data_IF_554601725003
#
_entry.id   IF_554601725003
#
_cell.length_a   1.000
_cell.length_b   1.000
_cell.length_c   1.000
_cell.angle_alpha   90.00
_cell.angle_beta   90.00
_cell.angle_gamma   90.00
#
_symmetry.space_group_name_H-M   'P 1'
#
loop_
_entity.id
_entity.type
_entity.pdbx_description
1 polymer ?
#
# COMPACT_ATOMS: atom_id res chain seq x y z
N UNK A 1 -20.02 0.70 -20.82
CA UNK A 1 -18.76 0.32 -20.40
C UNK A 1 -18.51 -0.67 -21.65
N UNK A 2 -17.38 -0.58 -22.65
CA UNK A 2 -17.14 -1.51 -23.92
C UNK A 2 -16.62 -2.74 -22.99
N UNK A 3 -16.41 -4.27 -23.59
CA UNK A 3 -15.77 -5.07 -23.29
C UNK A 3 -14.09 -4.74 -23.17
N UNK A 4 -13.71 -4.26 -24.58
CA UNK A 4 -12.22 -3.80 -24.29
C UNK A 4 -11.85 -2.98 -23.44
N UNK A 5 -12.78 -2.01 -22.95
CA UNK A 5 -12.26 -1.35 -21.61
C UNK A 5 -12.71 -1.93 -19.72
N UNK A 6 -13.30 -3.08 -20.02
CA UNK A 6 -13.84 -3.61 -18.76
C UNK A 6 -12.75 -5.20 -19.03
N UNK A 7 -11.87 -5.19 -19.65
CA UNK A 7 -11.02 -6.41 -20.09
C UNK A 7 -9.66 -5.28 -19.22
N UNK A 8 -9.25 -4.25 -20.24
CA UNK A 8 -8.46 -3.25 -19.37
C UNK A 8 -8.26 -3.12 -18.02
N UNK A 9 -9.78 -2.86 -17.50
CA UNK A 9 -9.63 -2.24 -16.27
C UNK A 9 -9.34 -3.40 -15.25
N UNK A 10 -9.84 -4.71 -15.86
CA UNK A 10 -9.56 -5.90 -14.76
C UNK A 10 -7.90 -6.44 -14.74
N UNK A 11 -7.08 -6.13 -16.00
CA UNK A 11 -5.68 -5.87 -16.20
C UNK A 11 -5.14 -5.02 -14.99
N UNK A 12 -5.42 -4.18 -15.02
CA UNK A 12 -4.94 -3.00 -14.10
C UNK A 12 -5.14 -3.14 -12.35
N UNK A 13 -6.20 -3.59 -11.81
CA UNK A 13 -6.67 -3.82 -11.12
C UNK A 13 -5.89 -5.33 -10.33
N UNK A 14 -5.72 -6.22 -11.26
CA UNK A 14 -5.03 -7.22 -11.28
C UNK A 14 -3.41 -7.40 -11.54
N UNK A 15 -3.21 -6.28 -11.63
CA UNK A 15 -1.79 -5.85 -11.64
C UNK A 15 -1.15 -4.78 -10.19
N UNK A 16 -2.06 -4.24 -10.26
CA UNK A 16 -2.48 -3.47 -8.70
C UNK A 16 -2.20 -4.42 -7.44
N UNK A 17 -2.98 -5.41 -7.42
CA UNK A 17 -3.04 -6.57 -6.29
C UNK A 17 -1.41 -7.16 -6.28
N UNK A 18 -1.38 -7.41 -7.42
CA UNK A 18 0.20 -7.99 -7.63
C UNK A 18 1.53 -7.28 -7.03
N UNK A 19 0.84 -5.93 -7.13
CA UNK A 19 1.95 -4.79 -6.51
C UNK A 19 1.89 -4.75 -5.09
N UNK A 20 0.71 -4.77 -4.80
CA UNK A 20 0.40 -4.67 -3.02
C UNK A 20 0.88 -6.05 -2.39
N UNK A 21 0.34 -7.20 -3.10
CA UNK A 21 1.38 -8.12 -2.49
C UNK A 21 3.03 -8.19 -2.68
N UNK A 22 3.35 -7.69 -3.47
CA UNK A 22 4.89 -7.53 -3.17
C UNK A 22 5.06 -6.20 -2.50
N UNK A 23 4.68 -5.17 -1.99
CA UNK A 23 4.75 -4.05 -1.37
C UNK A 23 4.45 -4.76 -0.20
N UNK A 24 3.32 -5.36 0.57
CA UNK A 24 3.75 -6.03 1.65
C UNK A 24 4.89 -7.28 2.38
N UNK A 25 5.15 -7.83 1.03
CA UNK A 25 6.22 -8.80 1.34
C UNK A 25 7.65 -7.80 1.39
N UNK A 26 7.58 -6.35 0.89
CA UNK A 26 8.96 -6.04 0.98
C UNK A 26 8.95 -4.81 2.49
N UNK A 27 8.09 -4.84 2.76
CA UNK A 27 7.54 -4.25 4.38
C UNK A 27 8.05 -5.12 5.03
N UNK A 28 7.31 -6.86 4.89
CA UNK A 28 8.01 -7.67 6.52
C UNK A 28 9.17 -7.88 6.05
N UNK A 29 10.46 -8.05 4.45
CA UNK A 29 11.12 -8.06 4.36
C UNK A 29 12.38 -6.88 5.19
N UNK A 30 11.61 -5.43 5.13
CA UNK A 30 12.79 -4.51 5.51
C UNK A 30 12.21 -4.27 6.94
N UNK A 31 10.99 -5.00 7.70
CA UNK A 31 11.49 -4.77 9.10
C UNK A 31 12.35 -6.07 9.85
N UNK A 32 12.68 -6.92 9.13
CA UNK A 32 13.61 -7.76 9.58
C UNK A 32 14.93 -7.23 9.24
N UNK A 33 14.83 -6.32 8.36
CA UNK A 33 16.27 -5.72 8.13
C UNK A 33 16.63 -4.71 8.98
N UNK A 34 15.46 -4.08 9.51
CA UNK A 34 15.28 -3.20 11.20
C UNK A 34 15.56 -3.84 12.32
N UNK A 35 15.17 -4.96 12.15
CA UNK A 35 15.63 -5.70 13.76
C UNK A 35 17.12 -6.38 13.14
N UNK A 36 17.73 -6.53 12.34
CA UNK A 36 18.54 -6.80 12.23
C UNK A 36 20.26 -6.08 12.35
N UNK A 37 19.49 -4.92 12.48
CA UNK A 37 20.08 -3.62 13.10
C UNK A 37 20.45 -2.68 11.28
N UNK A 38 20.09 -2.97 10.65
CA UNK A 38 19.78 -2.53 9.57
C UNK A 38 18.57 -0.94 9.20
N UNK A 39 18.48 -0.45 10.12
CA UNK A 39 17.19 0.53 10.68
C UNK A 39 17.16 1.61 9.26
N UNK A 40 18.41 2.04 8.94
CA UNK A 40 18.45 3.58 7.59
C UNK A 40 17.84 2.69 6.34
N UNK A 41 17.83 1.38 6.21
CA UNK A 41 18.12 0.99 4.57
C UNK A 41 16.39 0.59 4.73
N UNK A 42 15.90 -0.10 5.98
CA UNK A 42 14.82 -0.57 6.12
C UNK A 42 13.79 0.47 6.70
N UNK A 43 14.46 1.13 7.00
CA UNK A 43 12.98 2.36 7.30
C UNK A 43 12.82 3.36 5.71
N UNK A 44 13.71 3.48 5.02
CA UNK A 44 13.37 4.25 3.54
C UNK A 44 13.07 3.08 2.80
N UNK A 45 13.00 1.90 2.70
CA UNK A 45 11.82 1.42 1.75
C UNK A 45 10.90 1.31 2.50
N UNK A 46 10.64 1.21 4.11
CA UNK A 46 8.93 1.33 4.10
C UNK A 46 8.07 2.47 4.09
N UNK A 47 9.41 3.61 3.97
CA UNK A 47 8.36 5.33 3.75
C UNK A 47 8.15 5.08 2.68
N UNK A 48 9.13 4.57 1.06
CA UNK A 48 9.01 5.00 0.07
C UNK A 48 7.76 3.92 -0.33
N UNK A 49 7.21 2.70 0.15
CA UNK A 49 6.27 1.97 -0.06
C UNK A 49 4.73 2.89 0.49
N UNK A 50 5.51 3.24 1.34
CA UNK A 50 4.02 4.02 2.09
C UNK A 50 3.42 5.33 1.46
N UNK A 51 4.65 6.02 1.39
CA UNK A 51 3.90 6.84 0.00
C UNK A 51 3.45 6.91 -1.09
N UNK A 52 4.20 5.49 -2.35
CA UNK A 52 3.29 5.31 -2.75
C UNK A 52 1.66 4.99 -2.64
N UNK A 53 1.91 3.98 -1.50
CA UNK A 53 0.04 3.67 -0.97
C UNK A 53 -0.61 4.78 -0.90
N UNK A 54 -0.62 5.91 -0.19
CA UNK A 54 -1.16 6.98 -0.16
C UNK A 54 -1.36 7.89 -1.75
N UNK A 55 -0.20 7.90 -2.68
CA UNK A 55 -0.58 8.09 -3.69
C UNK A 55 -0.79 7.26 -4.71
N UNK A 56 -1.56 6.10 -4.40
CA UNK A 56 -2.41 4.89 -5.32
C UNK A 56 -3.49 4.49 -4.70
N UNK A 57 -4.04 4.22 -3.44
CA UNK A 57 -4.93 3.59 -2.94
C UNK A 57 -6.46 4.16 -3.32
N UNK A 58 -6.60 5.04 -3.43
CA UNK A 58 -7.63 5.85 -3.98
C UNK A 58 -8.28 5.52 -5.64
N UNK A 59 -6.92 5.25 -6.58
CA UNK A 59 -7.28 5.40 -7.56
C UNK A 59 -7.73 3.31 -7.88
N UNK A 60 -7.45 2.79 -6.81
CA UNK A 60 -7.89 1.51 -7.08
C UNK A 60 -9.32 0.79 -5.75
N UNK A 61 -9.79 1.94 -4.75
CA UNK A 61 -10.51 1.57 -3.84
C UNK A 61 -10.41 1.27 -2.58
N UNK A 62 -8.95 0.97 -2.43
CA UNK A 62 -8.32 1.02 -1.05
C UNK A 62 -8.07 1.96 -0.27
N UNK A 63 -9.26 2.69 -0.21
CA UNK A 63 -9.66 4.28 0.68
C UNK A 63 -8.33 3.86 2.17
N UNK A 64 -9.00 2.94 2.59
CA UNK A 64 -8.62 2.26 3.92
C UNK A 64 -7.22 2.21 4.19
N UNK A 65 -6.48 1.92 3.43
CA UNK A 65 -5.28 1.91 3.41
C UNK A 65 -4.13 3.63 3.17
N UNK A 66 -4.94 4.43 2.87
CA UNK A 66 -4.58 5.64 2.82
C UNK A 66 -3.96 6.09 3.91
N UNK A 67 -4.87 6.16 5.17
CA UNK A 67 -4.48 6.86 6.50
C UNK A 67 -3.25 5.87 7.27
N UNK A 68 -3.48 4.34 7.44
CA UNK A 68 -2.51 3.75 7.82
C UNK A 68 -0.87 3.87 7.11
N UNK A 69 -1.13 3.75 5.90
CA UNK A 69 0.05 4.46 4.55
C UNK A 69 0.91 5.57 5.47
N UNK A 70 -0.04 6.89 5.40
CA UNK A 70 0.39 8.26 5.73
C UNK A 70 1.04 8.15 6.91
N UNK A 71 0.28 7.48 7.77
CA UNK A 71 0.87 7.73 9.72
C UNK A 71 1.99 6.99 9.61
N UNK A 72 2.16 5.73 8.62
CA UNK A 72 3.92 4.91 8.40
C UNK A 72 4.78 6.02 8.30
N UNK A 73 4.37 6.56 6.96
CA UNK A 73 5.36 7.43 5.80
C UNK A 73 6.09 8.63 7.46
N UNK A 74 4.76 9.40 7.84
CA UNK A 74 4.81 10.24 8.61
C UNK A 74 6.00 10.03 10.29
N UNK A 75 5.55 8.84 10.43
CA UNK A 75 6.64 8.12 11.67
C UNK A 75 7.61 8.03 11.31
N UNK A 76 7.80 7.59 10.34
CA UNK A 76 9.31 7.67 9.50
C UNK A 76 10.21 8.85 9.47
N UNK A 77 9.22 9.75 8.75
CA UNK A 77 9.90 10.51 8.23
C UNK A 77 10.26 11.93 9.73
N UNK A 78 9.61 11.78 10.72
CA UNK A 78 9.55 12.33 12.19
C UNK A 78 10.78 11.29 12.94
N UNK A 79 11.11 10.25 12.78
CA UNK A 79 12.20 9.62 13.73
C UNK A 79 11.45 9.26 14.69
N UNK A 80 10.11 8.44 14.65
CA UNK A 80 9.80 7.63 15.79
C UNK A 80 10.21 6.64 16.36
N UNK A 81 9.87 6.46 17.31
CA UNK A 81 10.27 5.38 18.14
C UNK A 81 10.15 3.84 17.15
N UNK A 82 11.09 3.10 17.05
CA UNK A 82 11.41 2.02 16.30
C UNK A 82 10.38 0.87 16.31
N UNK A 83 9.67 0.49 17.69
CA UNK A 83 9.04 0.43 17.85
C UNK A 83 7.95 0.42 17.59
N UNK A 84 7.53 1.59 17.79
CA UNK A 84 6.12 1.89 17.40
C UNK A 84 5.91 2.18 15.79
N UNK A 85 7.11 2.50 15.57
CA UNK A 85 7.01 2.39 13.52
C UNK A 85 6.88 0.53 13.11
N UNK A 86 7.34 -0.19 13.77
CA UNK A 86 7.25 -1.49 13.53
C UNK A 86 5.89 -1.42 14.01
N UNK A 87 5.18 -1.52 14.81
CA UNK A 87 3.92 -1.54 15.44
C UNK A 87 2.98 -1.02 14.19
N UNK A 88 3.02 -0.41 13.61
CA UNK A 88 2.28 -0.02 12.49
C UNK A 88 2.62 0.09 11.20
N UNK A 89 3.80 -0.39 11.26
CA UNK A 89 3.92 -1.06 9.34
C UNK A 89 3.30 -2.51 9.42
N UNK A 90 3.64 -3.04 11.09
CA UNK A 90 2.59 -4.91 10.75
C UNK A 90 1.32 -4.35 10.64
N UNK A 91 0.58 -3.53 10.87
CA UNK A 91 -0.84 -3.03 11.30
C UNK A 91 -1.05 -2.72 9.89
N UNK A 92 -0.20 -1.73 8.92
CA UNK A 92 -0.80 -1.84 7.86
C UNK A 92 -0.24 -3.24 6.72
N UNK A 93 0.42 -3.81 7.21
CA UNK A 93 0.58 -5.05 6.35
C UNK A 93 -0.66 -6.30 6.74
N UNK A 94 -1.04 -6.05 7.66
CA UNK A 94 -2.65 -6.88 8.16
C UNK A 94 -3.65 -6.05 7.17
N UNK A 95 -3.82 -4.57 6.92
CA UNK A 95 -4.66 -4.22 6.37
C UNK A 95 -4.49 -4.70 4.70
N UNK A 96 -2.97 -4.83 4.54
CA UNK A 96 -3.23 -4.73 2.83
C UNK A 96 -3.49 -6.38 2.70
N UNK A 97 -3.34 -7.00 3.38
CA UNK A 97 -3.85 -8.64 3.33
C UNK A 97 -5.28 -8.80 3.82
N UNK A 98 -5.94 -7.58 4.11
CA UNK A 98 -7.44 -7.38 4.52
C UNK A 98 -7.79 -7.40 3.04
N UNK A 99 -7.42 -6.04 2.94
CA UNK A 99 -7.92 -5.67 1.16
C UNK A 99 -7.63 -6.90 0.04
N UNK A 100 -6.31 -7.61 0.11
CA UNK A 100 -5.97 -8.41 -0.89
C UNK A 100 -7.11 -9.91 -0.72
N UNK A 101 -7.39 -9.90 0.32
CA UNK A 101 -8.34 -11.04 0.51
C UNK A 101 -10.18 -10.44 0.68
N UNK A 102 -10.32 -9.51 0.34
CA UNK A 102 -11.50 -9.29 -0.39
C UNK A 102 -11.88 -8.81 -1.75
N UNK A 103 -10.41 -8.48 -2.08
CA UNK A 103 -10.19 -8.30 -3.92
C UNK A 103 -10.69 -6.97 -3.76
N UNK A 104 -10.29 -6.17 -4.96
CA UNK A 104 -9.75 -5.04 -5.63
C UNK A 104 -11.23 -4.54 -6.14
N UNK A 105 -12.11 -3.56 -5.64
CA UNK A 105 -13.10 -3.70 -6.62
C UNK A 105 -12.76 -2.76 -7.84
N UNK A 106 -13.69 -2.69 -9.26
CA UNK A 106 -13.07 -2.15 -10.21
C UNK A 106 -13.40 0.00 -9.48
N UNK A 107 -12.33 0.57 -10.23
CA UNK A 107 -12.48 1.81 -10.13
C UNK A 107 -13.53 2.58 -11.10
N UNK A 108 -13.66 3.81 -9.66
CA UNK A 108 -14.49 5.01 -10.70
C UNK A 108 -14.31 5.50 -11.83
N UNK A 109 -13.21 5.84 -11.88
CA UNK A 109 -12.38 6.70 -13.19
C UNK A 109 -12.84 6.72 -14.14
N UNK A 110 -13.50 5.13 -14.27
CA UNK A 110 -14.14 5.01 -15.45
C UNK A 110 -15.88 5.42 -15.71
N UNK A 111 -16.03 6.10 -14.90
CA UNK A 111 -17.31 6.73 -15.46
C UNK A 111 -16.88 8.45 -15.73
N UNK A 112 -17.56 8.33 -17.15
CA UNK A 112 -16.96 9.88 -18.19
C UNK A 112 -17.85 10.94 -17.63
N UNK A 113 -18.89 10.81 -16.38
CA UNK A 113 -19.50 11.62 -15.89
C UNK A 113 -19.08 12.40 -14.63
N UNK A 114 -18.37 11.96 -14.47
CA UNK A 114 -17.49 12.37 -13.14
C UNK A 114 -16.96 13.92 -13.67
N UNK A 115 -17.58 14.63 -14.05
CA UNK A 115 -17.16 16.00 -14.41
C UNK A 115 -18.72 16.92 -14.77
#
# INVERSE_FOLDING_TARGET
MTDALKTKTAQLVAAYERRLDKDKSELVSSLAAVRNGNATNGFEIVRYIAHRLVGSAHLFGCDDLDLPARTVEKMVDCGADTSLIIQAVNKLVEQIDQSLLAGLEQPDWLDPHAD
#
